data_IF_477397437534
#
_entry.id   IF_477397437534
#
_cell.length_a   1.000
_cell.length_b   1.000
_cell.length_c   1.000
_cell.angle_alpha   90.00
_cell.angle_beta   90.00
_cell.angle_gamma   90.00
#
_symmetry.space_group_name_H-M   'P 1'
#
loop_
_entity.id
_entity.type
_entity.pdbx_description
1 polymer ?
#
# COMPACT_ATOMS: atom_id res chain seq x y z
N UNK A 1 -9.20 -19.50 10.97
CA UNK A 1 -10.35 -19.18 11.30
C UNK A 1 -10.95 -17.98 11.34
N UNK A 2 -11.82 -18.26 10.41
CA UNK A 2 -12.53 -16.99 10.20
C UNK A 2 -12.96 -16.22 11.60
N UNK A 3 -12.86 -14.89 11.80
CA UNK A 3 -13.63 -14.63 13.15
C UNK A 3 -15.27 -14.25 12.91
N UNK A 4 -15.48 -14.72 14.35
CA UNK A 4 -17.03 -14.55 14.21
C UNK A 4 -17.60 -12.83 14.39
N UNK A 5 -18.50 -12.64 13.56
CA UNK A 5 -19.10 -11.40 13.47
C UNK A 5 -19.35 -10.70 15.03
N UNK A 6 -19.03 -11.43 15.53
CA UNK A 6 -18.82 -10.57 17.09
C UNK A 6 -17.36 -10.19 17.89
N UNK A 7 -16.63 -11.16 17.39
CA UNK A 7 -14.70 -10.64 17.50
C UNK A 7 -15.14 -9.25 16.42
N UNK A 8 -14.96 -9.30 15.94
CA UNK A 8 -14.93 -8.49 14.50
C UNK A 8 -16.01 -6.97 14.56
N UNK A 9 -16.71 -7.24 15.28
CA UNK A 9 -17.65 -5.74 15.50
C UNK A 9 -16.89 -5.46 17.26
N UNK A 10 -16.48 -6.37 18.20
CA UNK A 10 -16.12 -6.13 19.17
C UNK A 10 -14.64 -5.41 18.90
N UNK A 11 -14.07 -5.88 18.23
CA UNK A 11 -12.50 -5.25 17.49
C UNK A 11 -12.43 -4.09 17.54
N UNK A 12 -13.63 -3.62 16.61
CA UNK A 12 -13.96 -2.33 15.53
C UNK A 12 -14.14 -1.11 16.37
N UNK A 13 -15.42 -1.62 17.53
CA UNK A 13 -16.04 -0.59 18.43
C UNK A 13 -15.29 -0.38 20.02
N UNK A 14 -14.56 -1.45 19.99
CA UNK A 14 -13.49 -0.91 20.99
C UNK A 14 -12.65 0.30 21.38
N UNK A 15 -12.63 0.95 20.43
CA UNK A 15 -12.00 2.71 20.78
C UNK A 15 -13.12 3.17 20.37
N UNK A 16 -14.89 3.33 19.86
CA UNK A 16 -15.38 3.94 19.98
C UNK A 16 -16.14 4.69 21.25
N UNK A 17 -16.50 5.96 21.12
CA UNK A 17 -17.46 6.37 21.67
C UNK A 17 -18.92 5.74 22.77
N UNK A 18 -18.93 6.31 23.69
CA UNK A 18 -19.89 6.05 24.56
C UNK A 18 -21.29 6.09 23.53
N UNK A 19 -21.25 7.00 23.32
CA UNK A 19 -22.20 7.98 22.57
C UNK A 19 -22.85 7.34 20.57
N UNK A 20 -21.45 6.83 20.25
CA UNK A 20 -21.13 6.38 19.32
C UNK A 20 -22.56 4.58 19.01
N UNK A 21 -21.37 4.21 20.34
CA UNK A 21 -22.18 2.87 20.92
C UNK A 21 -23.58 2.93 20.63
N UNK A 22 -24.24 3.70 21.92
CA UNK A 22 -25.25 4.11 21.82
C UNK A 22 -26.33 4.39 20.52
N UNK A 23 -26.21 5.09 19.88
CA UNK A 23 -26.71 5.03 18.41
C UNK A 23 -26.45 4.43 17.51
N UNK A 24 -25.75 3.78 18.11
CA UNK A 24 -25.15 1.77 16.91
C UNK A 24 -26.43 1.01 17.14
N UNK A 25 -26.28 1.29 18.36
CA UNK A 25 -27.60 -0.09 19.42
C UNK A 25 -29.05 0.24 18.76
N UNK A 26 -28.98 0.66 17.98
CA UNK A 26 -30.59 1.25 17.82
C UNK A 26 -30.66 0.48 16.29
N UNK A 27 -29.86 -0.14 15.62
CA UNK A 27 -29.65 -0.26 14.01
C UNK A 27 -28.69 -1.39 14.30
N UNK A 28 -27.89 -2.01 15.35
CA UNK A 28 -27.41 -3.17 14.78
C UNK A 28 -27.11 -4.32 16.54
N UNK A 29 -27.97 -5.19 16.79
CA UNK A 29 -27.78 -5.92 17.82
C UNK A 29 -26.81 -6.58 18.15
N UNK A 30 -25.95 -6.04 18.80
CA UNK A 30 -24.83 -6.61 19.18
C UNK A 30 -24.40 -8.24 19.94
N UNK A 31 -25.69 -8.96 20.24
CA UNK A 31 -25.67 -9.94 20.68
C UNK A 31 -25.43 -10.98 19.39
N UNK A 32 -26.15 -10.69 18.39
CA UNK A 32 -26.06 -11.37 16.85
C UNK A 32 -25.93 -10.22 15.73
N UNK A 33 -24.68 -9.89 15.82
CA UNK A 33 -24.26 -8.69 14.82
C UNK A 33 -24.55 -9.26 13.43
N UNK A 34 -24.64 -8.43 12.39
CA UNK A 34 -24.16 -8.49 11.22
C UNK A 34 -22.77 -9.04 10.51
N UNK A 35 -22.42 -9.20 9.37
CA UNK A 35 -21.36 -9.28 8.60
C UNK A 35 -21.19 -7.94 8.42
N UNK A 36 -20.02 -6.86 9.27
CA UNK A 36 -19.73 -5.59 9.37
C UNK A 36 -19.46 -5.20 7.91
N UNK A 37 -18.30 -6.07 6.67
CA UNK A 37 -18.82 -5.45 6.07
C UNK A 37 -19.93 -5.03 4.39
N UNK A 38 -20.91 -7.11 4.77
CA UNK A 38 -22.13 -6.96 4.33
C UNK A 38 -22.92 -5.06 4.76
N UNK A 39 -22.57 -5.17 6.57
CA UNK A 39 -23.45 -3.79 6.68
C UNK A 39 -22.99 -2.47 6.05
N UNK A 40 -21.57 -2.61 6.32
CA UNK A 40 -21.15 -1.06 5.85
C UNK A 40 -21.43 -0.88 4.36
N UNK A 41 -21.49 -1.74 3.58
CA UNK A 41 -21.81 -1.38 2.16
C UNK A 41 -23.16 -1.19 2.15
N UNK A 42 -24.27 -1.87 2.71
CA UNK A 42 -25.41 -1.87 2.54
C UNK A 42 -25.96 -0.63 2.98
N UNK A 43 -25.38 0.32 4.46
CA UNK A 43 -25.44 1.83 4.80
C UNK A 43 -24.59 2.60 3.37
N UNK A 44 -23.49 2.13 3.24
CA UNK A 44 -23.37 3.42 1.71
C UNK A 44 -24.40 3.20 0.44
N UNK A 45 -24.83 2.08 0.45
CA UNK A 45 -26.11 1.76 -0.65
C UNK A 45 -27.09 3.05 -0.41
N UNK A 46 -27.63 3.13 0.90
CA UNK A 46 -28.85 3.65 1.40
C UNK A 46 -28.48 5.04 1.58
N UNK A 47 -26.75 5.15 2.27
CA UNK A 47 -26.64 6.87 2.06
C UNK A 47 -26.71 7.33 0.37
N UNK A 48 -26.49 6.65 -0.26
CA UNK A 48 -26.30 7.01 -2.16
C UNK A 48 -27.24 7.18 -2.38
N UNK A 49 -28.92 6.38 -2.00
CA UNK A 49 -29.54 6.73 -2.12
C UNK A 49 -30.63 7.92 -1.20
N UNK A 50 -30.00 8.93 -0.34
CA UNK A 50 -30.52 9.49 0.22
C UNK A 50 -31.20 9.14 1.73
N UNK A 51 -31.20 7.70 1.52
CA UNK A 51 -32.05 7.40 2.61
C UNK A 51 -31.87 7.87 4.07
N UNK A 52 -32.90 8.06 4.83
CA UNK A 52 -32.22 8.99 6.13
C UNK A 52 -32.37 7.40 7.39
N UNK A 53 -32.65 6.45 7.28
CA UNK A 53 -32.38 5.07 8.01
C UNK A 53 -30.92 4.98 7.20
N UNK A 54 -30.24 5.52 6.78
CA UNK A 54 -28.44 5.09 6.94
C UNK A 54 -27.66 5.73 7.79
N UNK A 55 -27.17 4.65 8.15
CA UNK A 55 -25.88 5.06 9.46
C UNK A 55 -24.43 5.09 8.82
N UNK A 56 -24.37 5.42 7.63
CA UNK A 56 -22.98 5.72 7.22
C UNK A 56 -22.59 6.43 7.88
N UNK A 57 -23.10 7.70 7.96
CA UNK A 57 -22.26 8.63 8.72
C UNK A 57 -21.77 8.59 10.00
N UNK A 58 -22.42 7.92 10.42
CA UNK A 58 -22.41 7.41 12.15
C UNK A 58 -20.85 6.53 12.07
N UNK A 59 -20.70 5.94 11.02
CA UNK A 59 -19.74 4.95 11.05
C UNK A 59 -18.46 5.86 10.36
N UNK A 60 -18.39 6.60 9.83
CA UNK A 60 -17.60 7.44 9.88
C UNK A 60 -17.22 8.78 10.59
N UNK A 61 -18.19 9.09 11.31
CA UNK A 61 -17.93 9.89 12.64
C UNK A 61 -17.53 9.33 13.92
N UNK A 62 -18.05 8.07 13.62
CA UNK A 62 -17.45 7.23 15.00
C UNK A 62 -16.10 6.36 14.66
N UNK A 63 -15.50 7.27 13.81
CA UNK A 63 -14.24 6.21 12.95
C UNK A 63 -14.21 4.64 13.04
N UNK A 64 -15.34 3.70 12.93
CA UNK A 64 -15.34 2.85 12.54
C UNK A 64 -14.55 2.04 11.58
N UNK A 65 -15.27 2.86 10.21
CA UNK A 65 -14.33 2.06 9.09
C UNK A 65 -12.90 2.94 8.99
N UNK A 66 -12.61 3.61 9.98
CA UNK A 66 -10.97 3.77 10.14
C UNK A 66 -10.26 2.49 10.74
N UNK A 67 -11.05 1.82 11.56
CA UNK A 67 -10.80 0.80 12.71
C UNK A 67 -10.86 -0.55 11.90
N UNK A 68 -12.12 -0.81 11.02
CA UNK A 68 -12.43 -1.81 10.44
C UNK A 68 -11.27 -1.90 8.98
N UNK A 69 -11.07 -1.05 8.62
CA UNK A 69 -10.25 -1.48 7.22
C UNK A 69 -8.46 -1.39 8.22
N UNK A 70 -8.38 -0.37 8.46
CA UNK A 70 -6.97 -0.41 9.67
C UNK A 70 -6.55 -1.51 10.37
N UNK A 71 -7.52 -2.67 10.55
CA UNK A 71 -7.21 -3.72 12.04
C UNK A 71 -6.87 -5.00 11.16
N UNK A 72 -5.54 -5.66 10.80
CA UNK A 72 -5.22 -6.51 9.78
C UNK A 72 -6.15 -7.69 10.13
N UNK A 73 -7.10 -7.85 10.95
CA UNK A 73 -7.77 -9.62 11.36
C UNK A 73 -9.55 -9.43 10.71
N UNK A 74 -9.73 -7.73 11.16
CA UNK A 74 -10.95 -7.88 11.15
C UNK A 74 -11.96 -8.03 9.60
N UNK A 75 -11.09 -7.49 8.61
CA UNK A 75 -11.46 -7.41 7.05
C UNK A 75 -10.13 -7.87 6.28
N UNK A 76 -10.86 -9.22 5.44
CA UNK A 76 -9.75 -9.26 4.36
C UNK A 76 -8.82 -7.58 3.29
N UNK A 77 -8.14 -7.92 2.82
CA UNK A 77 -7.29 -6.80 2.29
C UNK A 77 -8.40 -6.45 0.62
N UNK A 78 -9.24 -6.98 0.30
CA UNK A 78 -10.28 -7.07 -1.05
C UNK A 78 -10.96 -6.23 0.02
N UNK A 79 -11.89 -6.52 0.74
CA UNK A 79 -12.81 -5.90 1.73
C UNK A 79 -12.55 -4.55 1.66
N UNK A 80 -11.29 -4.72 2.93
CA UNK A 80 -11.01 -2.98 3.50
C UNK A 80 -10.53 -2.36 2.01
N UNK A 81 -9.84 -2.70 1.80
CA UNK A 81 -9.79 -1.30 0.32
C UNK A 81 -11.14 -1.37 -0.47
N UNK A 82 -11.83 -2.02 -0.28
CA UNK A 82 -13.70 -1.29 -0.90
C UNK A 82 -14.05 -0.85 -0.11
N UNK A 83 -13.73 -0.60 0.83
CA UNK A 83 -14.94 -0.23 1.89
C UNK A 83 -13.41 1.51 1.97
N UNK A 84 -12.12 1.30 1.84
CA UNK A 84 -11.27 2.60 1.93
C UNK A 84 -11.66 3.23 0.96
N UNK A 85 -11.92 2.67 -0.85
CA UNK A 85 -12.13 3.33 -1.67
C UNK A 85 -13.61 4.34 -1.85
N UNK A 86 -14.79 3.60 -1.03
CA UNK A 86 -15.73 3.84 -1.00
C UNK A 86 -15.83 4.70 0.16
N UNK A 87 -14.76 5.18 1.17
CA UNK A 87 -14.48 6.22 2.49
C UNK A 87 -14.01 7.76 2.09
N UNK A 88 -12.70 6.90 1.07
CA UNK A 88 -12.28 8.29 -0.25
C UNK A 88 -13.22 9.28 -0.78
N UNK A 89 -14.30 8.64 -1.40
CA UNK A 89 -15.06 9.39 -2.01
C UNK A 89 -15.77 10.89 -1.11
N UNK A 90 -16.11 10.37 0.08
CA UNK A 90 -16.52 11.23 0.81
C UNK A 90 -15.69 12.29 1.91
N UNK A 91 -14.50 11.28 1.74
CA UNK A 91 -13.26 12.09 2.68
C UNK A 91 -12.13 12.16 2.14
N UNK A 92 -11.69 12.94 1.11
CA UNK A 92 -10.08 12.83 0.15
C UNK A 92 -9.25 12.36 1.18
N UNK A 93 -9.17 12.96 2.36
CA UNK A 93 -7.81 13.31 3.26
C UNK A 93 -7.96 11.69 3.70
N UNK A 94 -8.71 10.64 3.65
CA UNK A 94 -9.12 9.34 4.44
C UNK A 94 -7.70 8.43 5.15
N UNK A 95 -6.91 8.28 3.34
CA UNK A 95 -5.73 8.01 3.23
C UNK A 95 -4.15 8.72 4.88
N UNK A 96 -4.67 9.50 4.77
CA UNK A 96 -3.85 10.29 5.72
C UNK A 96 -3.91 10.50 6.73
N UNK A 97 -5.67 10.17 7.48
CA UNK A 97 -5.96 9.89 8.45
C UNK A 97 -5.63 8.92 8.49
N UNK A 98 -5.56 7.55 8.06
CA UNK A 98 -5.60 6.26 8.13
C UNK A 98 -3.82 6.02 8.58
N UNK A 99 -2.69 6.74 7.98
CA UNK A 99 -1.42 6.87 8.79
C UNK A 99 -1.76 7.33 9.57
N UNK A 100 -2.29 8.54 10.31
CA UNK A 100 -2.56 9.16 11.67
C UNK A 100 -2.31 8.61 12.86
N UNK A 101 -3.85 8.09 12.42
CA UNK A 101 -4.38 7.34 13.64
C UNK A 101 -3.80 6.48 14.28
N UNK A 102 -2.36 5.52 13.55
CA UNK A 102 -2.04 4.70 14.18
C UNK A 102 -0.40 5.42 15.05
N UNK A 103 -0.31 6.66 15.09
CA UNK A 103 0.20 7.89 15.77
C UNK A 103 -0.45 8.58 16.83
N UNK A 104 -1.96 8.65 16.71
CA UNK A 104 -2.81 9.29 17.52
C UNK A 104 -2.51 9.20 19.05
N UNK A 105 -2.52 8.02 19.71
CA UNK A 105 -2.02 7.46 21.13
C UNK A 105 -0.56 7.52 21.25
N UNK A 106 0.70 7.77 20.22
CA UNK A 106 1.93 7.16 20.31
C UNK A 106 2.70 7.89 20.10
N UNK A 107 3.92 8.51 20.96
CA UNK A 107 5.15 9.34 20.56
C UNK A 107 6.03 9.05 19.71
N UNK A 108 5.93 8.01 19.82
CA UNK A 108 7.01 7.43 18.84
C UNK A 108 6.41 6.34 17.60
N UNK A 109 6.79 6.19 16.09
CA UNK A 109 6.35 5.40 15.15
C UNK A 109 6.71 3.91 15.66
N UNK A 110 7.99 4.01 16.18
CA UNK A 110 8.48 2.22 16.57
C UNK A 110 7.29 1.95 17.56
N UNK A 111 6.22 2.54 18.53
CA UNK A 111 5.44 2.12 19.21
C UNK A 111 4.23 1.35 18.44
N UNK A 112 4.05 1.94 16.90
CA UNK A 112 3.06 1.02 16.37
C UNK A 112 3.78 -0.53 16.02
N UNK A 113 2.41 -1.22 15.95
CA UNK A 113 2.22 -2.69 15.77
C UNK A 113 2.68 -2.48 14.06
N UNK A 114 4.20 -3.42 13.85
CA UNK A 114 4.31 -3.75 12.60
C UNK A 114 3.14 -4.59 11.91
N UNK A 115 2.01 -5.34 12.22
CA UNK A 115 1.27 -5.67 11.66
C UNK A 115 -0.04 -4.58 10.89
N UNK A 116 -0.29 -3.84 11.93
CA UNK A 116 -1.07 -2.27 11.71
C UNK A 116 -0.73 -1.69 10.97
N UNK A 117 0.67 -1.33 11.18
CA UNK A 117 1.51 -0.54 9.99
C UNK A 117 1.17 -1.28 8.33
N UNK A 118 1.52 -2.60 8.44
CA UNK A 118 1.55 -3.30 7.16
C UNK A 118 0.27 -3.31 6.24
N UNK A 119 -0.71 -3.43 7.25
CA UNK A 119 -2.09 -3.40 6.57
C UNK A 119 -2.61 -2.21 6.38
N UNK A 120 -1.85 -1.18 7.01
CA UNK A 120 -2.62 0.31 6.67
C UNK A 120 -1.63 0.99 5.30
N UNK A 121 -0.35 0.47 5.30
CA UNK A 121 0.34 0.84 3.81
C UNK A 121 0.43 -0.07 2.73
N UNK A 122 -0.51 -1.58 2.84
CA UNK A 122 -1.16 -2.19 1.60
C UNK A 122 -2.31 -1.99 1.34
N UNK A 123 -3.07 -1.20 2.01
CA UNK A 123 -4.05 -0.62 1.80
C UNK A 123 -4.02 0.38 1.22
N UNK A 124 -2.64 1.32 1.52
CA UNK A 124 -1.99 2.88 0.37
C UNK A 124 -1.46 1.91 -0.33
N UNK A 125 -0.83 0.93 -0.66
CA UNK A 125 -0.50 0.55 -1.83
C UNK A 125 -1.97 0.10 -3.10
N UNK A 126 -2.62 -0.34 -2.44
CA UNK A 126 -3.92 -1.23 -3.23
C UNK A 126 -4.17 0.22 -3.94
N UNK A 127 -4.56 1.47 -3.27
CA UNK A 127 -5.61 2.77 -3.52
C UNK A 127 -4.60 3.42 -4.45
N UNK A 128 -4.72 3.51 -5.66
CA UNK A 128 -3.73 4.14 -6.98
C UNK A 128 -3.19 5.54 -6.48
N UNK A 129 -3.93 6.42 -5.74
CA UNK A 129 -3.60 7.67 -5.22
C UNK A 129 -2.87 8.00 -4.13
N UNK A 130 -1.91 8.12 -3.85
CA UNK A 130 -1.08 8.66 -2.98
C UNK A 130 -0.83 9.95 -2.52
N UNK A 131 -1.96 10.69 -3.12
CA UNK A 131 -1.60 12.44 -2.64
C UNK A 131 -1.37 12.63 -1.71
N UNK A 132 -0.50 13.42 -1.06
CA UNK A 132 -0.31 14.18 -0.04
C UNK A 132 -0.34 13.00 1.29
N UNK A 133 0.51 12.03 1.27
CA UNK A 133 1.16 10.71 2.15
C UNK A 133 2.88 11.10 1.76
N UNK A 134 3.64 11.97 1.26
CA UNK A 134 5.14 12.10 1.97
C UNK A 134 5.44 12.73 2.71
N UNK A 135 4.95 13.62 3.23
CA UNK A 135 5.31 13.52 4.44
C UNK A 135 4.97 12.70 5.98
N UNK A 136 3.61 12.18 5.71
CA UNK A 136 2.98 11.08 6.78
C UNK A 136 4.06 9.67 6.73
N UNK A 137 4.43 9.51 5.22
CA UNK A 137 4.90 8.41 5.32
C UNK A 137 6.62 8.29 5.41
N UNK A 138 7.48 9.76 5.78
CA UNK A 138 8.14 9.93 6.29
C UNK A 138 8.63 9.64 7.50
N UNK A 139 7.47 9.52 8.34
CA UNK A 139 8.10 9.31 9.94
C UNK A 139 7.87 8.00 9.95
N UNK A 140 8.01 6.89 8.75
CA UNK A 140 7.89 5.46 9.10
C UNK A 140 9.29 5.53 8.27
N UNK A 141 9.88 5.84 7.61
CA UNK A 141 11.41 5.75 7.11
C UNK A 141 12.19 5.03 7.10
N UNK A 142 12.20 5.38 8.98
CA UNK A 142 13.30 4.57 9.82
C UNK A 142 12.59 3.94 10.85
N UNK A 143 11.37 3.00 10.21
CA UNK A 143 10.57 1.97 11.23
C UNK A 143 11.41 1.08 10.93
N UNK A 144 11.73 -0.01 12.36
CA UNK A 144 12.61 -0.85 12.56
C UNK A 144 12.60 -2.52 11.77
N UNK A 145 11.36 -2.51 11.64
CA UNK A 145 10.65 -3.85 11.19
C UNK A 145 11.07 -3.28 9.23
N UNK A 146 11.98 -4.12 8.42
CA UNK A 146 12.56 -4.19 7.11
C UNK A 146 11.25 -4.51 5.93
N UNK A 147 10.03 -5.30 6.89
CA UNK A 147 8.93 -5.21 6.15
C UNK A 147 8.43 -3.94 5.96
N UNK A 148 7.92 -3.14 6.82
CA UNK A 148 7.50 -1.98 6.57
C UNK A 148 7.83 -0.96 6.14
N UNK A 149 9.64 -0.72 6.58
CA UNK A 149 10.47 0.16 5.69
C UNK A 149 10.60 -0.31 3.88
N UNK A 150 10.30 -1.55 3.64
CA UNK A 150 10.48 -1.44 2.22
C UNK A 150 9.47 -1.24 1.50
N UNK A 151 7.92 -1.37 2.56
CA UNK A 151 6.70 -0.93 1.86
C UNK A 151 6.89 0.33 2.03
N UNK A 152 6.98 1.10 2.98
CA UNK A 152 7.19 2.76 2.81
C UNK A 152 8.21 3.35 1.75
N UNK A 153 9.09 3.19 1.61
CA UNK A 153 9.93 2.94 0.80
C UNK A 153 9.56 2.76 -0.94
N UNK A 154 8.70 1.77 -0.97
CA UNK A 154 7.89 2.05 -2.09
C UNK A 154 6.83 2.84 -2.47
N UNK A 155 6.24 3.47 -1.46
CA UNK A 155 5.15 4.18 -1.95
C UNK A 155 6.10 5.60 -1.60
N UNK A 156 6.85 5.87 -0.62
CA UNK A 156 7.85 7.37 -0.82
C UNK A 156 8.39 6.77 -2.32
N UNK A 157 9.15 6.39 -3.01
CA UNK A 157 9.26 6.02 -4.33
C UNK A 157 8.56 6.75 -5.42
N UNK A 158 7.42 5.87 -5.38
CA UNK A 158 5.89 7.19 -5.75
C UNK A 158 5.69 8.34 -5.72
N UNK A 159 5.88 8.87 -4.46
CA UNK A 159 5.15 10.18 -4.08
C UNK A 159 5.84 11.42 -3.47
N UNK A 160 7.11 11.38 -3.10
CA UNK A 160 8.52 12.16 -2.14
C UNK A 160 9.09 12.99 -3.72
N UNK A 161 9.13 14.14 -3.80
CA UNK A 161 9.84 14.84 -4.54
C UNK A 161 11.63 15.36 -3.48
N UNK A 162 11.30 14.92 -2.61
CA UNK A 162 12.74 14.82 -2.31
C UNK A 162 13.77 13.50 -2.24
N UNK A 163 14.59 14.13 -3.43
CA UNK A 163 15.67 13.35 -3.33
C UNK A 163 16.58 12.55 -2.39
N UNK A 164 17.05 13.59 -1.27
CA UNK A 164 18.55 13.44 -0.41
C UNK A 164 17.18 12.04 0.38
N UNK A 165 16.38 12.29 1.10
CA UNK A 165 14.97 11.50 1.77
C UNK A 165 15.19 9.95 0.63
N UNK A 166 14.98 9.83 -0.79
CA UNK A 166 15.11 8.59 -1.38
C UNK A 166 16.95 8.02 -1.75
N UNK A 167 17.37 8.90 -1.27
CA UNK A 167 18.88 8.42 -1.40
C UNK A 167 19.22 8.12 0.03
N UNK A 168 18.77 8.28 1.24
CA UNK A 168 19.22 7.87 2.53
C UNK A 168 18.43 6.33 2.65
N UNK A 169 17.26 5.99 1.76
CA UNK A 169 16.71 4.71 1.64
C UNK A 169 17.21 3.68 0.66
N UNK A 170 17.92 4.09 -0.51
CA UNK A 170 18.53 3.62 -1.36
C UNK A 170 19.79 3.06 -0.55
N UNK A 171 20.37 3.73 0.28
CA UNK A 171 21.49 3.12 1.14
C UNK A 171 21.31 2.35 2.18
N UNK A 172 20.04 2.22 2.48
CA UNK A 172 19.70 1.08 3.53
C UNK A 172 20.22 -0.68 2.77
N UNK A 173 20.88 -1.07 3.69
CA UNK A 173 21.76 -2.46 3.35
C UNK A 173 20.70 -3.37 2.95
N UNK A 174 19.35 -3.46 3.25
CA UNK A 174 18.79 -4.21 3.26
C UNK A 174 18.00 -3.89 1.71
N UNK A 175 18.44 -5.59 0.91
CA UNK A 175 18.17 -5.05 -1.08
C UNK A 175 16.24 -4.87 -1.07
N UNK A 176 15.58 -5.69 0.25
CA UNK A 176 13.85 -5.08 -0.43
C UNK A 176 13.40 -4.04 -0.56
N UNK A 177 14.40 -3.38 0.37
CA UNK A 177 13.92 -1.43 0.62
C UNK A 177 14.57 -0.94 -0.44
N UNK A 178 15.69 -1.30 -0.72
CA UNK A 178 16.25 -0.78 -2.11
C UNK A 178 15.18 -0.68 -3.87
N UNK A 179 15.00 -2.46 -3.66
CA UNK A 179 14.63 -2.51 -4.43
C UNK A 179 13.08 -2.33 -4.90
N UNK A 180 12.35 -2.37 -3.83
CA UNK A 180 10.94 -2.07 -3.68
C UNK A 180 10.89 -0.23 -3.88
N UNK A 181 12.10 0.87 -3.13
CA UNK A 181 12.14 1.66 -3.85
C UNK A 181 12.38 2.37 -5.13
N UNK A 182 12.68 1.50 -6.02
CA UNK A 182 13.28 1.38 -7.69
C UNK A 182 11.70 1.24 -8.03
N UNK A 183 10.87 0.27 -7.82
CA UNK A 183 9.65 -0.36 -7.72
C UNK A 183 8.80 1.24 -7.58
N UNK A 184 8.75 1.81 -6.85
CA UNK A 184 7.90 2.99 -6.37
C UNK A 184 8.28 4.02 -7.66
N UNK A 185 9.83 4.48 -7.81
CA UNK A 185 10.31 5.50 -8.64
C UNK A 185 9.47 4.61 -10.22
N UNK A 186 9.88 3.89 -10.50
CA UNK A 186 9.04 2.83 -12.12
C UNK A 186 7.64 3.54 -11.85
N UNK A 187 6.78 4.03 -10.75
CA UNK A 187 5.33 4.43 -11.02
C UNK A 187 5.76 5.71 -11.56
N UNK A 188 6.66 6.21 -11.48
CA UNK A 188 6.68 8.16 -12.04
C UNK A 188 6.48 8.10 -13.64
N UNK A 189 6.16 8.89 -14.23
CA UNK A 189 5.66 9.41 -15.36
C UNK A 189 7.73 10.23 -15.61
N UNK A 190 8.32 11.15 -14.71
CA UNK A 190 9.39 11.77 -15.28
C UNK A 190 10.25 10.73 -14.25
N UNK A 191 11.62 10.56 -14.68
CA UNK A 191 12.44 9.20 -14.43
C UNK A 191 14.04 10.12 -14.24
N UNK A 192 14.29 11.41 -15.10
CA UNK A 192 15.44 11.87 -15.07
C UNK A 192 15.80 12.43 -13.32
N UNK A 193 15.54 13.05 -12.50
CA UNK A 193 16.00 12.73 -11.66
C UNK A 193 16.48 12.01 -10.44
N UNK A 194 16.30 10.78 -10.93
CA UNK A 194 16.28 9.53 -10.52
C UNK A 194 17.61 8.69 -10.88
N UNK A 195 18.17 9.18 -12.52
CA UNK A 195 19.31 8.75 -13.40
C UNK A 195 20.33 8.48 -12.64
N UNK A 196 20.70 9.05 -11.64
CA UNK A 196 21.88 8.84 -10.74
C UNK A 196 21.80 7.57 -9.91
N UNK A 197 20.78 7.20 -9.38
CA UNK A 197 20.29 6.28 -8.46
C UNK A 197 19.97 5.02 -9.47
N UNK A 198 19.41 4.95 -10.75
CA UNK A 198 18.92 4.41 -11.35
C UNK A 198 20.06 3.43 -11.83
N UNK A 199 20.80 4.15 -12.02
CA UNK A 199 22.74 3.76 -12.51
C UNK A 199 23.17 2.93 -12.16
N UNK A 200 23.14 3.49 -10.37
CA UNK A 200 23.85 2.52 -9.24
C UNK A 200 22.77 1.39 -9.31
N UNK A 201 22.18 1.54 -9.30
CA UNK A 201 20.83 0.05 -8.68
C UNK A 201 21.08 -1.11 -10.18
N UNK A 202 21.48 -0.66 -11.78
CA UNK A 202 21.39 -1.60 -12.71
C UNK A 202 23.19 -2.35 -11.94
N UNK A 203 24.19 -1.43 -11.47
CA UNK A 203 25.15 -2.48 -10.80
C UNK A 203 25.05 -2.81 -9.52
N UNK A 204 23.63 -2.65 -8.80
CA UNK A 204 23.78 -3.44 -7.46
C UNK A 204 23.94 -5.53 -7.82
N UNK A 205 24.75 -5.76 -6.92
CA UNK A 205 24.97 -7.35 -6.40
C UNK A 205 23.84 -8.19 -5.91
N UNK A 206 22.73 -7.42 -5.44
CA UNK A 206 21.23 -8.10 -5.55
C UNK A 206 20.49 -8.13 -6.93
N UNK A 207 20.13 -9.04 -7.91
CA UNK A 207 19.34 -9.53 -8.89
C UNK A 207 18.04 -8.58 -8.73
N UNK A 208 17.31 -8.40 -7.60
CA UNK A 208 15.68 -7.78 -7.78
C UNK A 208 16.12 -6.59 -7.84
N UNK A 209 17.34 -5.90 -7.21
CA UNK A 209 17.53 -4.24 -7.37
C UNK A 209 18.14 -4.18 -8.86
N UNK A 210 19.03 -4.86 -9.07
CA UNK A 210 19.21 -4.66 -10.46
C UNK A 210 18.20 -4.73 -11.71
N UNK A 211 17.72 -5.59 -11.37
CA UNK A 211 16.26 -6.34 -12.49
C UNK A 211 15.28 -4.86 -12.28
N UNK A 212 14.85 -4.51 -11.50
CA UNK A 212 14.14 -3.19 -11.33
C UNK A 212 15.16 -2.17 -11.98
N UNK A 213 16.04 -1.93 -11.86
CA UNK A 213 16.70 -0.78 -12.13
C UNK A 213 17.07 -0.97 -14.01
N UNK A 214 17.56 -1.91 -14.31
CA UNK A 214 17.42 -2.40 -15.70
C UNK A 214 16.02 -2.44 -16.60
N UNK A 215 15.17 -2.51 -15.65
CA UNK A 215 13.61 -2.27 -16.66
C UNK A 215 12.97 -1.00 -16.64
N UNK A 216 13.64 -0.04 -15.24
CA UNK A 216 13.39 1.72 -15.81
C UNK A 216 14.53 1.91 -16.66
N UNK A 217 15.87 1.43 -16.64
CA UNK A 217 16.62 2.21 -17.73
C UNK A 217 16.13 1.50 -19.38
N UNK A 218 15.65 0.27 -19.88
CA UNK A 218 15.00 -0.41 -20.71
C UNK A 218 13.80 0.58 -21.24
N UNK A 219 12.83 0.75 -20.28
CA UNK A 219 11.79 1.68 -20.49
C UNK A 219 12.24 3.20 -21.12
N UNK A 220 13.00 3.73 -20.42
CA UNK A 220 13.94 4.99 -20.79
C UNK A 220 14.66 4.89 -22.65
N UNK A 221 14.62 3.66 -23.26
CA UNK A 221 15.23 3.56 -24.16
C UNK A 221 16.43 3.15 -24.60
N UNK A 222 16.95 2.92 -23.12
CA UNK A 222 18.59 2.32 -23.34
C UNK A 222 18.63 0.88 -23.38
N UNK A 223 19.58 0.88 -24.89
CA UNK A 223 19.31 -0.35 -25.47
C UNK A 223 20.13 -1.62 -24.79
N UNK A 224 21.32 -1.06 -24.26
CA UNK A 224 22.28 -1.98 -23.32
C UNK A 224 21.46 -2.74 -22.34
N UNK A 225 20.70 -1.75 -21.35
CA UNK A 225 19.71 -2.45 -20.25
C UNK A 225 18.64 -3.30 -20.50
N UNK A 226 18.19 -3.06 -21.98
CA UNK A 226 16.92 -3.80 -22.81
C UNK A 226 17.40 -5.19 -23.25
N UNK A 227 18.97 -5.04 -23.63
CA UNK A 227 19.42 -6.92 -24.13
C UNK A 227 19.80 -7.58 -22.48
N UNK A 228 20.20 -6.80 -21.55
CA UNK A 228 20.52 -7.24 -20.49
C UNK A 228 18.96 -7.74 -19.67
N UNK A 229 18.32 -7.34 -19.19
CA UNK A 229 17.16 -7.58 -19.06
C UNK A 229 16.59 -9.14 -19.67
N UNK A 230 16.65 -8.40 -21.15
CA UNK A 230 16.25 -9.94 -21.58
C UNK A 230 16.89 -10.66 -21.75
N UNK A 231 18.63 -10.83 -21.21
CA UNK A 231 19.26 -12.15 -20.66
C UNK A 231 18.62 -12.74 -19.77
N UNK A 232 18.16 -11.50 -18.94
CA UNK A 232 17.77 -11.88 -17.53
C UNK A 232 16.10 -12.94 -17.34
N UNK A 233 15.44 -12.17 -18.09
CA UNK A 233 14.17 -12.95 -18.66
C UNK A 233 14.48 -14.67 -19.00
N UNK A 234 15.25 -14.71 -19.93
CA UNK A 234 15.82 -16.10 -20.65
C UNK A 234 16.66 -16.51 -19.49
N UNK A 235 16.81 -16.40 -18.89
CA UNK A 235 17.88 -16.78 -17.37
C UNK A 235 17.25 -18.49 -17.29
N UNK A 236 18.20 -19.61 -16.96
CA UNK A 236 17.97 -20.59 -16.38
C UNK A 236 18.02 -21.04 -15.67
N UNK A 237 17.90 -19.69 -14.09
CA UNK A 237 17.85 -19.93 -12.88
C UNK A 237 16.33 -19.22 -12.73
N UNK A 238 14.98 -19.87 -11.72
CA UNK A 238 14.04 -19.54 -11.78
C UNK A 238 13.98 -18.01 -11.22
N UNK A 239 14.90 -17.67 -9.99
CA UNK A 239 14.45 -16.48 -9.16
C UNK A 239 15.14 -15.25 -9.91
N UNK A 240 16.00 -15.54 -10.83
CA UNK A 240 16.70 -14.48 -11.73
C UNK A 240 15.50 -14.14 -13.03
N UNK A 241 15.14 -15.09 -13.41
CA UNK A 241 13.93 -14.57 -14.44
C UNK A 241 12.48 -14.54 -14.09
N UNK A 242 11.93 -14.73 -12.75
CA UNK A 242 11.07 -14.60 -12.03
C UNK A 242 10.68 -13.43 -11.62
N UNK A 243 11.62 -12.69 -11.28
CA UNK A 243 12.28 -11.60 -10.82
C UNK A 243 12.14 -10.41 -11.79
N UNK A 244 13.02 -10.61 -13.15
CA UNK A 244 12.82 -9.91 -14.32
C UNK A 244 11.75 -9.89 -14.73
N UNK A 245 10.96 -10.82 -14.97
CA UNK A 245 9.26 -10.66 -15.69
C UNK A 245 8.50 -9.84 -14.75
N UNK A 246 8.71 -9.86 -13.00
CA UNK A 246 8.31 -8.85 -12.48
C UNK A 246 8.62 -7.34 -12.50
N UNK A 247 9.65 -7.51 -12.72
CA UNK A 247 10.02 -6.07 -12.81
C UNK A 247 9.86 -5.75 -14.47
N UNK A 248 9.76 -6.51 -15.50
CA UNK A 248 8.98 -5.85 -16.67
C UNK A 248 7.64 -5.57 -16.74
N UNK A 249 6.89 -6.11 -15.89
CA UNK A 249 5.78 -6.32 -15.89
C UNK A 249 5.27 -4.76 -15.16
N UNK A 250 6.20 -4.34 -14.20
CA UNK A 250 6.07 -2.88 -13.49
C UNK A 250 6.12 -1.79 -14.17
N UNK A 251 6.84 -2.24 -15.41
CA UNK A 251 7.54 -0.53 -16.13
C UNK A 251 6.82 -0.60 -17.46
N UNK A 252 5.84 -1.84 -17.80
CA UNK A 252 5.18 -1.98 -19.00
C UNK A 252 5.90 -2.63 -20.18
N UNK A 253 6.56 -3.29 -19.71
CA UNK A 253 7.57 -3.89 -20.63
C UNK A 253 7.31 -5.82 -21.09
N UNK A 254 6.03 -6.04 -20.69
CA UNK A 254 5.66 -7.50 -21.11
C UNK A 254 6.10 -8.08 -21.86
N UNK A 255 5.79 -7.05 -22.86
CA UNK A 255 5.74 -7.85 -24.90
C UNK A 255 7.77 -8.03 -24.66
N UNK A 256 8.34 -7.79 -24.03
CA UNK A 256 9.83 -8.88 -23.95
C UNK A 256 9.80 -10.06 -23.64
N UNK A 257 8.84 -10.09 -23.42
CA UNK A 257 8.45 -12.06 -23.10
C UNK A 257 8.28 -12.78 -24.26
N UNK A 258 8.01 -11.81 -25.16
CA UNK A 258 7.30 -13.24 -27.07
C UNK A 258 8.43 -12.66 -28.03
N UNK A 259 9.57 -12.29 -27.85
CA UNK A 259 10.42 -11.60 -28.30
C UNK A 259 11.41 -12.90 -29.16
N UNK A 260 11.46 -13.80 -29.10
CA UNK A 260 11.78 -15.64 -29.98
C UNK A 260 11.09 -15.48 -30.96
N UNK A 261 10.87 -14.96 -32.47
CA UNK A 261 10.75 -15.36 -33.50
C UNK A 261 11.85 -16.48 -33.74
N UNK A 262 11.40 -17.59 -33.98
CA UNK A 262 11.50 -18.64 -34.47
C UNK A 262 12.34 -18.52 -35.84
N UNK A 263 13.79 -18.89 -36.21
CA UNK A 263 14.21 -18.13 -37.68
C UNK A 263 14.11 -17.11 -38.30
#
# INVERSE_FOLDING_TARGET
MAQSPLDVWTAIVSQATPTTLEKLSKFVDFAEPPEFFDYAQTQWNLQQQRNPDSTWELLVDGQLIFSAVGHPSVLNLKEATVLARIAMTGDPLFTTKLLRRLLANRIWPEEVPADEMLRALSILEALEDPQRLAMTLLKFSKFPCRMVQSKVAKLLGRVSDSIDVLEELFQVPDARVRANLLQGIAQRDDLEPFRAMIDRGCKDQNTRVSAFALAIKARTGHGGSKALLKMRLNAKTGDVRDVAHFASSIVGLADLVGGAEPA
#
